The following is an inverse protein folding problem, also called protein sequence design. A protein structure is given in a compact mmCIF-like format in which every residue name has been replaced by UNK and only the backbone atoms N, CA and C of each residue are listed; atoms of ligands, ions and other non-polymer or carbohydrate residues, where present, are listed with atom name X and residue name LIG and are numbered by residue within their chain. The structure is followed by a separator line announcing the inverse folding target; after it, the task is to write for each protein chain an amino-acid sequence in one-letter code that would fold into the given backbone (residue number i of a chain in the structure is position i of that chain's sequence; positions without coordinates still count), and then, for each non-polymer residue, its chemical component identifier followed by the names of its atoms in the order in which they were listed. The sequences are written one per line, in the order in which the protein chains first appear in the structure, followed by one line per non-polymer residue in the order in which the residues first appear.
data_IF_665277855068
#
_entry.id   IF_665277855068
#
_cell.length_a   1.000
_cell.length_b   1.000
_cell.length_c   1.000
_cell.angle_alpha   90.00
_cell.angle_beta   90.00
_cell.angle_gamma   90.00
#
_symmetry.space_group_name_H-M   'P 1'
#
loop_
_entity.id
_entity.type
_entity.pdbx_description
1 polymer ?
2 polymer ?
3 water ?
#
# COMPACT_ATOMS: atom_id res chain seq x y z
N UNK A 1 25.04 -13.02 -3.31
CA UNK A 1 25.94 -13.65 -2.37
C UNK A 1 25.30 -14.92 -1.79
N UNK A 2 24.15 -14.76 -1.16
CA UNK A 2 23.35 -15.87 -0.65
C UNK A 2 21.89 -15.54 -0.93
N UNK A 3 21.23 -16.37 -1.73
CA UNK A 3 19.87 -16.10 -2.18
C UNK A 3 18.88 -16.96 -1.40
N UNK A 4 17.79 -16.33 -0.99
CA UNK A 4 16.65 -17.01 -0.39
C UNK A 4 15.50 -16.94 -1.39
N UNK A 5 15.04 -18.10 -1.86
CA UNK A 5 13.84 -18.17 -2.70
C UNK A 5 12.70 -18.65 -1.81
N UNK A 6 11.72 -17.77 -1.61
CA UNK A 6 10.56 -18.02 -0.78
C UNK A 6 9.40 -18.42 -1.67
N UNK A 7 8.77 -19.55 -1.37
CA UNK A 7 8.25 -20.35 -2.48
C UNK A 7 6.82 -20.07 -2.90
N UNK A 8 5.90 -19.76 -1.99
CA UNK A 8 4.64 -19.18 -2.44
C UNK A 8 4.68 -17.67 -2.33
N UNK A 9 4.44 -16.97 -3.44
CA UNK A 9 4.45 -15.50 -3.39
C UNK A 9 3.19 -14.95 -2.72
N UNK A 10 2.09 -15.69 -2.82
CA UNK A 10 0.78 -15.24 -2.34
C UNK A 10 0.00 -16.47 -1.93
N UNK A 11 -0.96 -16.30 -1.03
CA UNK A 11 -1.82 -17.43 -0.74
C UNK A 11 -3.03 -16.98 0.07
N UNK A 12 -4.14 -17.69 -0.13
CA UNK A 12 -5.39 -17.53 0.60
C UNK A 12 -5.65 -18.81 1.38
N UNK A 13 -6.20 -18.67 2.59
CA UNK A 13 -6.45 -19.85 3.42
C UNK A 13 -7.63 -19.57 4.32
N UNK A 14 -8.28 -20.66 4.76
CA UNK A 14 -9.46 -20.55 5.59
C UNK A 14 -9.08 -20.38 7.06
N UNK A 15 -9.97 -19.77 7.82
CA UNK A 15 -9.78 -19.67 9.25
C UNK A 15 -9.80 -21.06 9.86
N UNK A 16 -8.86 -21.33 10.78
CA UNK A 16 -8.73 -22.64 11.38
C UNK A 16 -7.83 -23.61 10.62
N UNK A 17 -7.43 -23.28 9.40
CA UNK A 17 -6.54 -24.12 8.63
C UNK A 17 -5.07 -23.84 8.93
N UNK A 18 -4.23 -24.50 8.15
CA UNK A 18 -2.78 -24.43 8.32
C UNK A 18 -2.19 -23.79 7.07
N UNK A 19 -1.12 -23.02 7.27
CA UNK A 19 -0.39 -22.36 6.19
C UNK A 19 1.07 -22.76 6.29
N UNK A 20 1.67 -23.08 5.15
CA UNK A 20 3.10 -23.39 5.14
C UNK A 20 3.82 -22.59 4.05
N UNK A 21 4.96 -22.01 4.42
CA UNK A 21 5.83 -21.26 3.52
C UNK A 21 7.18 -21.94 3.53
N UNK A 22 7.69 -22.26 2.35
CA UNK A 22 9.04 -22.80 2.28
C UNK A 22 9.99 -21.69 1.83
N UNK A 23 11.20 -21.77 2.37
CA UNK A 23 12.25 -20.83 2.04
C UNK A 23 13.50 -21.66 1.78
N UNK A 24 14.16 -21.42 0.64
CA UNK A 24 15.22 -22.29 0.14
C UNK A 24 16.47 -21.47 -0.13
N UNK A 25 17.55 -21.79 0.56
CA UNK A 25 18.79 -21.06 0.42
C UNK A 25 19.64 -21.61 -0.72
N UNK A 26 20.49 -20.75 -1.28
CA UNK A 26 21.38 -21.15 -2.36
C UNK A 26 22.47 -22.12 -1.87
N UNK A 27 22.92 -21.96 -0.63
CA UNK A 27 23.87 -22.86 0.00
C UNK A 27 23.45 -23.09 1.45
N UNK A 28 24.14 -24.02 2.10
CA UNK A 28 23.84 -24.33 3.50
C UNK A 28 23.98 -23.10 4.37
N UNK A 29 22.95 -22.82 5.19
CA UNK A 29 22.96 -21.65 6.07
C UNK A 29 22.94 -22.04 7.55
N UNK A 30 23.12 -23.33 7.86
CA UNK A 30 23.41 -23.78 9.23
C UNK A 30 22.32 -23.35 10.21
N UNK A 31 21.06 -23.45 9.78
CA UNK A 31 19.88 -23.15 10.60
C UNK A 31 19.81 -21.68 11.01
N UNK A 32 20.64 -20.82 10.42
CA UNK A 32 20.59 -19.38 10.70
C UNK A 32 19.52 -18.76 9.81
N UNK A 33 18.26 -18.93 10.24
CA UNK A 33 17.09 -18.44 9.52
C UNK A 33 16.08 -17.88 10.50
N UNK A 34 15.61 -16.67 10.24
CA UNK A 34 14.60 -16.03 11.05
C UNK A 34 13.38 -15.72 10.18
N UNK A 35 12.23 -15.52 10.84
CA UNK A 35 10.96 -15.35 10.16
C UNK A 35 10.31 -14.07 10.65
N UNK A 36 9.83 -13.26 9.72
CA UNK A 36 9.24 -11.97 10.06
C UNK A 36 7.81 -11.88 9.55
N UNK A 37 6.97 -11.20 10.33
CA UNK A 37 5.62 -10.85 9.96
C UNK A 37 5.56 -9.35 9.74
N UNK A 38 5.05 -8.92 8.59
CA UNK A 38 4.99 -7.48 8.30
C UNK A 38 3.57 -7.08 7.97
N UNK A 39 3.00 -6.18 8.81
CA UNK A 39 1.66 -5.64 8.54
C UNK A 39 1.74 -4.18 8.07
N UNK A 40 0.75 -3.72 7.30
CA UNK A 40 0.72 -2.31 6.91
C UNK A 40 0.79 -1.38 8.11
N UNK A 41 1.75 -0.44 8.07
CA UNK A 41 1.86 0.58 9.09
C UNK A 41 2.66 0.21 10.33
N UNK A 42 3.48 -0.85 10.25
CA UNK A 42 4.33 -1.27 11.36
C UNK A 42 5.68 -1.71 10.80
N UNK A 43 6.67 -1.79 11.68
CA UNK A 43 7.92 -2.44 11.34
C UNK A 43 7.73 -3.95 11.41
N UNK A 44 8.60 -4.70 10.74
CA UNK A 44 8.47 -6.17 10.80
C UNK A 44 8.59 -6.69 12.23
N UNK A 45 7.86 -7.76 12.51
CA UNK A 45 7.77 -8.38 13.82
C UNK A 45 8.54 -9.69 13.77
N UNK A 46 9.57 -9.81 14.59
CA UNK A 46 10.37 -11.03 14.61
C UNK A 46 9.53 -12.15 15.22
N UNK A 47 9.34 -13.23 14.47
CA UNK A 47 8.57 -14.38 14.95
C UNK A 47 9.43 -15.50 15.47
N UNK A 48 10.46 -15.87 14.71
CA UNK A 48 11.25 -17.07 14.95
C UNK A 48 12.68 -16.76 14.57
N UNK A 49 13.64 -17.26 15.35
CA UNK A 49 15.04 -17.22 14.99
C UNK A 49 15.63 -18.61 15.12
N UNK A 50 16.82 -18.78 14.54
CA UNK A 50 17.50 -20.07 14.54
C UNK A 50 16.56 -21.19 14.09
N UNK A 51 15.87 -20.93 12.98
CA UNK A 51 15.05 -21.90 12.26
C UNK A 51 13.76 -22.26 12.99
N UNK A 52 13.79 -22.38 14.32
CA UNK A 52 12.54 -22.78 14.98
C UNK A 52 12.35 -22.27 16.40
N UNK A 53 13.18 -21.37 16.92
CA UNK A 53 12.95 -20.86 18.26
C UNK A 53 11.96 -19.71 18.23
N UNK A 54 10.81 -19.91 18.87
CA UNK A 54 9.83 -18.83 19.02
C UNK A 54 10.41 -17.67 19.81
N UNK A 55 10.32 -16.48 19.24
CA UNK A 55 10.57 -15.27 20.01
C UNK A 55 9.55 -15.18 21.14
N UNK A 56 9.91 -14.57 22.28
CA UNK A 56 8.94 -14.48 23.39
C UNK A 56 7.74 -13.62 23.05
N UNK A 57 6.56 -14.10 23.44
CA UNK A 57 5.32 -13.44 23.10
C UNK A 57 4.76 -13.79 21.74
N UNK A 58 5.36 -14.75 21.03
CA UNK A 58 4.86 -15.17 19.73
C UNK A 58 3.96 -16.37 19.95
N UNK A 59 2.73 -16.36 19.45
CA UNK A 59 1.85 -17.52 19.63
C UNK A 59 2.52 -18.82 19.23
N UNK A 60 2.27 -19.87 20.02
CA UNK A 60 2.80 -21.18 19.69
C UNK A 60 2.19 -21.77 18.43
N UNK A 61 1.18 -21.10 17.85
CA UNK A 61 0.61 -21.49 16.56
C UNK A 61 1.62 -21.35 15.42
N UNK A 62 2.68 -20.57 15.63
CA UNK A 62 3.72 -20.33 14.64
C UNK A 62 4.86 -21.30 14.90
N UNK A 63 5.33 -21.97 13.85
CA UNK A 63 6.44 -22.90 13.99
C UNK A 63 7.34 -22.83 12.77
N UNK A 64 8.61 -23.17 12.96
CA UNK A 64 9.54 -23.28 11.87
C UNK A 64 10.34 -24.57 11.96
N UNK A 65 10.89 -24.97 10.83
CA UNK A 65 11.76 -26.15 10.82
C UNK A 65 12.63 -26.13 9.59
N UNK A 66 13.57 -27.06 9.54
CA UNK A 66 14.48 -27.22 8.42
C UNK A 66 15.91 -27.49 8.84
N UNK A 67 16.78 -27.66 7.84
CA UNK A 67 18.21 -27.80 8.07
C UNK A 67 18.90 -27.66 6.73
N UNK A 68 20.20 -27.44 6.77
CA UNK A 68 20.98 -27.25 5.56
C UNK A 68 20.50 -26.07 4.73
N UNK A 69 19.90 -26.37 3.59
CA UNK A 69 19.43 -25.35 2.65
C UNK A 69 17.94 -25.13 2.71
N UNK A 70 17.18 -26.11 3.20
CA UNK A 70 15.72 -26.11 3.02
C UNK A 70 15.01 -25.92 4.35
N UNK A 71 14.05 -24.99 4.35
CA UNK A 71 13.44 -24.49 5.56
C UNK A 71 11.96 -24.28 5.36
N UNK A 72 11.19 -24.42 6.44
CA UNK A 72 9.74 -24.36 6.41
C UNK A 72 9.25 -23.43 7.51
N UNK A 73 8.06 -22.84 7.29
CA UNK A 73 7.43 -22.02 8.31
C UNK A 73 5.92 -22.21 8.23
N UNK A 74 5.29 -22.39 9.39
CA UNK A 74 3.89 -22.79 9.41
C UNK A 74 3.07 -22.02 10.44
N UNK A 75 1.83 -21.72 10.08
CA UNK A 75 0.79 -21.23 11.00
C UNK A 75 -0.29 -22.29 11.07
N UNK A 76 -0.63 -22.73 12.29
CA UNK A 76 -1.42 -23.95 12.48
C UNK A 76 -2.95 -23.75 12.48
N UNK A 77 -3.49 -22.88 13.32
CA UNK A 77 -4.94 -22.71 13.48
C UNK A 77 -5.24 -21.26 13.10
N UNK A 78 -5.22 -20.96 11.79
CA UNK A 78 -5.24 -19.60 11.29
C UNK A 78 -6.34 -18.75 11.91
N UNK A 79 -5.98 -17.54 12.33
CA UNK A 79 -6.87 -16.55 12.93
C UNK A 79 -6.90 -15.31 12.05
N UNK A 80 -7.93 -14.45 12.19
CA UNK A 80 -8.03 -13.31 11.25
C UNK A 80 -6.84 -12.37 11.30
N UNK A 81 -6.19 -12.24 12.45
CA UNK A 81 -5.08 -11.30 12.62
C UNK A 81 -3.74 -11.83 12.08
N UNK A 82 -3.67 -13.04 11.53
CA UNK A 82 -2.44 -13.48 10.86
C UNK A 82 -2.31 -12.91 9.45
N UNK A 83 -3.33 -12.23 8.93
CA UNK A 83 -3.20 -11.57 7.62
C UNK A 83 -2.02 -10.63 7.67
N UNK A 84 -1.08 -10.80 6.71
CA UNK A 84 0.15 -10.04 6.66
C UNK A 84 1.02 -10.56 5.52
N UNK A 85 2.19 -9.97 5.37
CA UNK A 85 3.23 -10.51 4.50
C UNK A 85 4.35 -11.04 5.39
N UNK A 86 4.85 -12.21 5.05
CA UNK A 86 5.85 -12.91 5.84
C UNK A 86 7.17 -12.97 5.07
N UNK A 87 8.29 -12.91 5.80
CA UNK A 87 9.62 -12.97 5.21
C UNK A 87 10.54 -13.85 6.02
N UNK A 88 11.29 -14.72 5.34
CA UNK A 88 12.44 -15.37 5.95
C UNK A 88 13.69 -14.49 5.77
N UNK A 89 14.70 -14.76 6.60
CA UNK A 89 15.92 -13.96 6.63
C UNK A 89 17.05 -14.89 7.06
N UNK A 90 17.98 -15.17 6.15
CA UNK A 90 19.17 -15.91 6.57
C UNK A 90 20.19 -14.94 7.14
N UNK A 91 20.95 -15.41 8.14
CA UNK A 91 22.02 -14.62 8.73
C UNK A 91 23.26 -15.48 8.96
N UNK A 92 23.47 -16.48 8.11
CA UNK A 92 24.71 -17.25 8.15
C UNK A 92 25.88 -16.41 7.66
N UNK A 93 25.80 -15.91 6.43
CA UNK A 93 26.78 -14.99 5.87
C UNK A 93 26.03 -13.78 5.35
N UNK A 94 26.38 -12.59 5.84
CA UNK A 94 25.61 -11.37 5.56
C UNK A 94 24.13 -11.58 5.89
N UNK A 95 23.25 -10.78 5.27
CA UNK A 95 21.82 -10.88 5.50
C UNK A 95 21.07 -10.76 4.18
N UNK A 96 20.05 -11.58 4.01
CA UNK A 96 19.16 -11.42 2.87
C UNK A 96 17.81 -12.06 3.19
N UNK A 97 16.77 -11.46 2.62
CA UNK A 97 15.39 -11.89 2.77
C UNK A 97 14.92 -12.73 1.59
N UNK A 98 13.98 -13.64 1.86
CA UNK A 98 13.11 -14.12 0.81
C UNK A 98 12.21 -13.00 0.30
N UNK A 99 11.65 -13.21 -0.91
CA UNK A 99 10.86 -12.15 -1.54
C UNK A 99 9.53 -11.92 -0.83
N UNK A 100 9.07 -12.83 0.03
CA UNK A 100 7.90 -12.55 0.82
C UNK A 100 6.69 -13.38 0.38
N UNK A 101 5.71 -13.47 1.27
CA UNK A 101 4.48 -14.22 1.03
C UNK A 101 3.30 -13.43 1.57
N UNK A 102 2.35 -13.09 0.71
CA UNK A 102 1.20 -12.28 1.10
C UNK A 102 0.04 -13.20 1.45
N UNK A 103 -0.41 -13.14 2.69
CA UNK A 103 -1.40 -14.07 3.22
C UNK A 103 -2.72 -13.34 3.37
N UNK A 104 -3.77 -13.91 2.80
CA UNK A 104 -5.11 -13.37 2.91
C UNK A 104 -6.08 -14.51 3.23
N UNK A 105 -7.28 -14.17 3.67
CA UNK A 105 -8.21 -15.17 4.19
C UNK A 105 -9.29 -15.50 3.16
N UNK A 106 -9.81 -16.72 3.26
CA UNK A 106 -10.95 -17.13 2.47
C UNK A 106 -12.24 -16.80 3.21
N UNK A 107 -13.27 -16.53 2.44
CA UNK A 107 -14.61 -16.27 2.94
C UNK A 107 -15.59 -16.74 1.87
N UNK A 108 -16.87 -16.66 2.19
CA UNK A 108 -17.88 -17.03 1.21
C UNK A 108 -17.85 -16.01 0.07
N UNK A 109 -18.24 -16.44 -1.12
CA UNK A 109 -18.26 -15.52 -2.26
C UNK A 109 -19.18 -14.35 -1.94
N UNK A 110 -18.82 -13.16 -2.41
CA UNK A 110 -19.64 -11.96 -2.26
C UNK A 110 -19.75 -11.25 -3.60
N UNK A 111 -20.95 -10.75 -3.92
CA UNK A 111 -20.90 -10.09 -5.21
C UNK A 111 -20.55 -8.61 -5.02
N UNK A 112 -19.92 -8.00 -6.04
CA UNK A 112 -19.56 -6.58 -5.96
C UNK A 112 -20.79 -5.69 -6.02
N UNK A 113 -20.75 -4.62 -5.23
CA UNK A 113 -21.70 -3.51 -5.35
C UNK A 113 -21.10 -2.49 -6.32
N UNK A 114 -21.73 -2.30 -7.47
CA UNK A 114 -21.19 -1.45 -8.53
C UNK A 114 -21.89 -0.09 -8.55
N UNK A 115 -21.11 0.98 -8.66
CA UNK A 115 -21.62 2.34 -8.74
C UNK A 115 -20.84 3.09 -9.80
N UNK A 116 -21.57 3.81 -10.67
CA UNK A 116 -20.95 4.63 -11.71
C UNK A 116 -21.19 6.10 -11.37
N UNK A 117 -20.23 6.95 -11.76
CA UNK A 117 -20.27 8.37 -11.46
C UNK A 117 -19.88 9.22 -12.65
N UNK A 118 -20.73 10.17 -13.04
CA UNK A 118 -20.42 11.09 -14.17
C UNK A 118 -19.34 12.09 -13.78
N UNK A 119 -18.71 12.71 -14.78
CA UNK A 119 -17.79 13.82 -14.47
C UNK A 119 -18.52 14.98 -13.81
N UNK A 120 -17.81 15.62 -12.88
CA UNK A 120 -18.34 16.76 -12.14
C UNK A 120 -18.26 18.04 -13.00
N UNK A 121 -19.02 19.06 -12.58
CA UNK A 121 -18.91 20.38 -13.24
C UNK A 121 -17.51 20.93 -13.11
N UNK A 122 -16.98 20.94 -11.87
CA UNK A 122 -15.62 21.39 -11.63
C UNK A 122 -14.67 20.85 -12.68
N UNK A 123 -14.65 19.52 -12.88
CA UNK A 123 -13.67 18.92 -13.80
C UNK A 123 -13.97 19.27 -15.24
N UNK A 124 -15.25 19.33 -15.61
CA UNK A 124 -15.58 19.67 -17.00
C UNK A 124 -15.09 21.06 -17.35
N UNK A 125 -15.28 22.04 -16.46
CA UNK A 125 -14.76 23.39 -16.69
C UNK A 125 -13.26 23.37 -16.92
N UNK A 126 -12.55 22.50 -16.20
CA UNK A 126 -11.11 22.33 -16.37
C UNK A 126 -10.72 21.78 -17.74
N UNK A 127 -11.66 21.20 -18.51
CA UNK A 127 -11.32 20.56 -19.76
C UNK A 127 -11.20 19.05 -19.72
N UNK A 128 -11.50 18.41 -18.59
CA UNK A 128 -11.38 16.98 -18.45
C UNK A 128 -12.68 16.29 -18.08
N UNK A 129 -12.77 14.99 -18.32
CA UNK A 129 -13.96 14.24 -17.93
C UNK A 129 -13.54 12.84 -17.51
N UNK A 130 -13.68 12.53 -16.22
CA UNK A 130 -13.45 11.20 -15.69
C UNK A 130 -14.80 10.57 -15.37
N UNK A 131 -14.96 9.31 -15.76
CA UNK A 131 -16.06 8.50 -15.27
C UNK A 131 -15.48 7.49 -14.31
N UNK A 132 -16.05 7.43 -13.12
CA UNK A 132 -15.54 6.58 -12.06
C UNK A 132 -16.56 5.47 -11.82
N UNK A 133 -16.04 4.28 -11.54
CA UNK A 133 -16.87 3.11 -11.30
C UNK A 133 -16.24 2.37 -10.14
N UNK A 134 -17.00 2.16 -9.07
CA UNK A 134 -16.54 1.43 -7.89
C UNK A 134 -17.11 0.02 -7.90
N UNK A 135 -16.27 -0.95 -7.58
CA UNK A 135 -16.66 -2.36 -7.40
C UNK A 135 -16.26 -2.75 -6.00
N UNK A 136 -17.22 -2.74 -5.07
CA UNK A 136 -16.94 -2.72 -3.65
C UNK A 136 -17.45 -3.97 -2.96
N UNK A 137 -16.61 -4.51 -2.08
CA UNK A 137 -16.94 -5.58 -1.13
C UNK A 137 -17.33 -6.88 -1.85
N UNK A 138 -16.40 -7.37 -2.67
CA UNK A 138 -16.61 -8.62 -3.39
C UNK A 138 -15.59 -9.64 -2.92
N UNK A 139 -15.89 -10.91 -3.24
CA UNK A 139 -14.97 -12.01 -2.96
C UNK A 139 -15.32 -13.14 -3.93
N UNK A 140 -14.32 -13.80 -4.55
CA UNK A 140 -12.86 -13.63 -4.34
C UNK A 140 -12.25 -12.41 -5.04
N UNK A 141 -10.92 -12.32 -4.97
CA UNK A 141 -10.19 -11.15 -5.42
C UNK A 141 -10.31 -10.94 -6.93
N UNK A 142 -10.36 -12.02 -7.71
CA UNK A 142 -10.37 -11.92 -9.17
C UNK A 142 -11.66 -11.29 -9.68
N UNK A 143 -11.54 -10.19 -10.43
CA UNK A 143 -12.68 -9.49 -10.98
C UNK A 143 -12.26 -8.83 -12.29
N UNK A 144 -13.22 -8.64 -13.20
CA UNK A 144 -12.92 -7.96 -14.45
C UNK A 144 -13.83 -6.75 -14.60
N UNK A 145 -13.25 -5.62 -15.01
CA UNK A 145 -14.00 -4.40 -15.26
C UNK A 145 -13.79 -4.01 -16.71
N UNK A 146 -14.89 -3.80 -17.43
CA UNK A 146 -14.88 -3.44 -18.83
C UNK A 146 -15.67 -2.15 -19.01
N UNK A 147 -15.14 -1.27 -19.85
CA UNK A 147 -15.77 0.01 -20.16
C UNK A 147 -16.31 -0.02 -21.57
N UNK A 148 -17.50 0.56 -21.77
CA UNK A 148 -18.05 0.76 -23.10
C UNK A 148 -18.51 2.20 -23.26
N UNK A 149 -18.23 2.78 -24.42
CA UNK A 149 -18.67 4.11 -24.78
C UNK A 149 -19.56 3.93 -26.00
N UNK A 150 -20.87 4.18 -25.83
CA UNK A 150 -21.83 3.95 -26.90
C UNK A 150 -21.79 2.50 -27.40
N UNK A 151 -21.57 1.54 -26.50
CA UNK A 151 -21.52 0.13 -26.87
C UNK A 151 -20.20 -0.39 -27.38
N UNK A 152 -19.23 0.48 -27.72
CA UNK A 152 -17.91 0.03 -28.16
C UNK A 152 -16.98 -0.06 -26.96
N UNK A 153 -16.24 -1.18 -26.86
CA UNK A 153 -15.33 -1.37 -25.74
C UNK A 153 -14.18 -0.38 -25.81
N UNK A 154 -13.76 0.12 -24.66
CA UNK A 154 -12.71 1.12 -24.61
C UNK A 154 -11.66 0.72 -23.60
N UNK A 155 -10.39 0.75 -24.02
CA UNK A 155 -9.29 0.42 -23.12
C UNK A 155 -8.40 1.62 -22.79
N UNK A 156 -8.19 2.56 -23.70
CA UNK A 156 -7.38 3.73 -23.36
C UNK A 156 -8.07 4.65 -22.36
N UNK A 157 -7.24 5.34 -21.56
CA UNK A 157 -7.73 6.29 -20.60
C UNK A 157 -8.24 5.68 -19.32
N UNK A 158 -8.02 4.38 -19.11
CA UNK A 158 -8.58 3.65 -17.98
C UNK A 158 -7.49 3.40 -16.96
N UNK A 159 -7.77 3.78 -15.70
CA UNK A 159 -6.89 3.55 -14.56
C UNK A 159 -7.64 2.70 -13.54
N UNK A 160 -7.12 1.51 -13.25
CA UNK A 160 -7.70 0.65 -12.23
C UNK A 160 -6.85 0.71 -10.98
N UNK A 161 -7.52 0.67 -9.83
CA UNK A 161 -6.86 0.60 -8.54
C UNK A 161 -7.63 -0.39 -7.70
N UNK A 162 -6.91 -1.13 -6.86
CA UNK A 162 -7.51 -2.22 -6.10
C UNK A 162 -7.00 -2.21 -4.68
N UNK A 163 -7.90 -2.47 -3.73
CA UNK A 163 -7.50 -2.51 -2.33
C UNK A 163 -6.85 -3.85 -2.00
N UNK A 164 -6.17 -3.87 -0.84
CA UNK A 164 -5.85 -5.09 -0.14
C UNK A 164 -7.10 -5.64 0.54
N UNK A 165 -6.97 -6.83 1.13
CA UNK A 165 -8.13 -7.44 1.77
C UNK A 165 -8.61 -6.63 2.96
N UNK A 166 -9.91 -6.34 2.98
CA UNK A 166 -10.50 -5.53 4.03
C UNK A 166 -10.44 -6.28 5.36
N UNK A 167 -9.94 -5.60 6.40
CA UNK A 167 -9.80 -6.27 7.69
C UNK A 167 -11.14 -6.55 8.35
N UNK A 168 -12.19 -5.84 7.97
CA UNK A 168 -13.47 -6.00 8.66
C UNK A 168 -14.24 -7.22 8.15
N UNK A 169 -14.40 -7.36 6.82
CA UNK A 169 -15.23 -8.42 6.28
C UNK A 169 -14.52 -9.37 5.31
N UNK A 170 -13.21 -9.20 5.10
CA UNK A 170 -12.41 -10.05 4.24
C UNK A 170 -12.76 -9.90 2.75
N UNK A 171 -13.46 -8.84 2.38
CA UNK A 171 -13.77 -8.59 0.98
C UNK A 171 -12.65 -7.76 0.33
N UNK A 172 -12.78 -7.62 -0.98
CA UNK A 172 -11.91 -6.77 -1.76
C UNK A 172 -12.75 -5.69 -2.41
N UNK A 173 -12.08 -4.63 -2.82
CA UNK A 173 -12.74 -3.58 -3.59
C UNK A 173 -11.77 -3.10 -4.65
N UNK A 174 -12.34 -2.46 -5.66
CA UNK A 174 -11.58 -2.04 -6.80
C UNK A 174 -12.26 -0.81 -7.40
N UNK A 175 -11.45 0.08 -7.95
CA UNK A 175 -11.91 1.33 -8.55
C UNK A 175 -11.38 1.43 -9.97
N UNK A 176 -12.25 1.81 -10.90
CA UNK A 176 -11.85 2.02 -12.30
C UNK A 176 -12.28 3.40 -12.76
N UNK A 177 -11.37 4.11 -13.44
CA UNK A 177 -11.63 5.49 -13.87
C UNK A 177 -11.27 5.62 -15.34
N UNK A 178 -12.22 6.05 -16.15
CA UNK A 178 -12.00 6.33 -17.57
C UNK A 178 -11.93 7.85 -17.72
N UNK A 179 -10.78 8.36 -18.13
CA UNK A 179 -10.55 9.80 -18.24
C UNK A 179 -10.46 10.17 -19.72
N UNK A 180 -11.31 11.10 -20.15
CA UNK A 180 -11.33 11.67 -21.49
C UNK A 180 -11.07 13.17 -21.43
N UNK A 181 -10.84 13.77 -22.60
CA UNK A 181 -10.98 15.22 -22.65
C UNK A 181 -12.46 15.60 -22.66
N UNK A 182 -12.74 16.87 -22.42
CA UNK A 182 -14.12 17.33 -22.40
C UNK A 182 -14.74 17.23 -23.79
N UNK A 183 -13.98 17.62 -24.83
CA UNK A 183 -14.52 17.59 -26.17
C UNK A 183 -14.83 16.16 -26.63
N UNK A 184 -13.96 15.20 -26.28
CA UNK A 184 -14.26 13.81 -26.62
C UNK A 184 -15.40 13.26 -25.77
N UNK A 185 -15.50 13.70 -24.52
CA UNK A 185 -16.59 13.24 -23.67
C UNK A 185 -17.95 13.67 -24.20
N UNK A 186 -17.99 14.79 -24.93
CA UNK A 186 -19.24 15.32 -25.45
C UNK A 186 -19.65 14.71 -26.78
N UNK A 187 -18.76 13.98 -27.44
CA UNK A 187 -19.09 13.32 -28.70
C UNK A 187 -19.89 12.03 -28.54
N UNK A 188 -20.06 11.55 -27.31
CA UNK A 188 -20.71 10.26 -27.08
C UNK A 188 -21.83 10.42 -26.07
N UNK A 189 -22.70 9.42 -26.02
CA UNK A 189 -23.87 9.46 -25.15
C UNK A 189 -23.79 8.54 -23.95
N UNK A 190 -23.52 7.26 -24.16
CA UNK A 190 -23.62 6.27 -23.08
C UNK A 190 -22.23 5.86 -22.57
N UNK A 191 -22.10 5.80 -21.26
CA UNK A 191 -20.87 5.36 -20.60
C UNK A 191 -21.21 4.26 -19.61
N UNK A 192 -20.67 3.08 -19.83
CA UNK A 192 -21.03 1.90 -19.04
C UNK A 192 -19.77 1.20 -18.57
N UNK A 193 -19.81 0.74 -17.32
CA UNK A 193 -18.80 -0.20 -16.84
C UNK A 193 -19.50 -1.51 -16.50
N UNK A 194 -18.84 -2.62 -16.84
CA UNK A 194 -19.38 -3.94 -16.58
C UNK A 194 -18.44 -4.69 -15.67
N UNK A 195 -18.99 -5.27 -14.61
CA UNK A 195 -18.22 -6.05 -13.65
C UNK A 195 -18.53 -7.52 -13.88
N UNK A 196 -17.54 -8.26 -14.40
CA UNK A 196 -17.63 -9.71 -14.51
C UNK A 196 -16.98 -10.35 -13.29
N UNK A 197 -17.73 -11.20 -12.60
CA UNK A 197 -17.26 -11.81 -11.36
C UNK A 197 -18.00 -13.14 -11.20
N UNK A 198 -17.30 -14.14 -10.66
CA UNK A 198 -17.81 -15.50 -10.62
C UNK A 198 -19.11 -15.64 -9.82
N UNK A 199 -19.54 -14.58 -9.13
CA UNK A 199 -20.79 -14.63 -8.37
C UNK A 199 -22.03 -14.44 -9.23
N UNK A 200 -21.88 -14.33 -10.55
CA UNK A 200 -23.03 -14.03 -11.40
C UNK A 200 -22.75 -14.52 -12.82
N UNK A 201 -23.80 -15.00 -13.50
CA UNK A 201 -23.62 -15.56 -14.83
C UNK A 201 -23.33 -14.45 -15.84
N UNK A 202 -24.15 -13.40 -15.84
CA UNK A 202 -24.10 -12.17 -16.62
C UNK A 202 -23.41 -11.07 -15.80
N UNK A 203 -22.63 -10.22 -16.44
CA UNK A 203 -21.96 -9.13 -15.71
C UNK A 203 -22.97 -8.13 -15.14
N UNK A 204 -22.62 -7.56 -13.98
CA UNK A 204 -23.31 -6.37 -13.48
C UNK A 204 -22.96 -5.16 -14.34
N UNK A 205 -23.96 -4.53 -14.93
CA UNK A 205 -23.76 -3.40 -15.83
C UNK A 205 -24.32 -2.16 -15.15
N UNK A 206 -23.48 -1.13 -15.00
CA UNK A 206 -23.90 0.19 -14.57
C UNK A 206 -23.57 1.17 -15.68
N UNK A 207 -24.45 2.15 -15.89
CA UNK A 207 -24.28 3.02 -17.05
C UNK A 207 -24.81 4.40 -16.76
N UNK A 208 -24.22 5.37 -17.45
CA UNK A 208 -24.59 6.78 -17.40
C UNK A 208 -24.79 7.28 -18.82
N UNK A 209 -25.85 8.07 -19.00
CA UNK A 209 -26.09 8.82 -20.21
C UNK A 209 -26.09 10.30 -19.85
N UNK A 210 -25.50 11.14 -20.71
CA UNK A 210 -25.69 12.58 -20.51
C UNK A 210 -27.09 13.01 -20.93
N UNK A 211 -28.12 12.29 -20.47
CA UNK A 211 -29.45 12.31 -21.10
C UNK A 211 -30.53 12.92 -20.23
N UNK A 212 -30.16 13.58 -19.11
CA UNK A 212 -31.09 14.38 -18.33
C UNK A 212 -30.34 14.91 -17.11
N UNK A 213 -30.86 16.01 -16.56
CA UNK A 213 -30.79 16.37 -15.13
C UNK A 213 -31.02 17.85 -14.91
N UNK B 1 12.07 2.17 27.21
CA UNK B 1 11.83 1.05 26.30
C UNK B 1 12.43 1.29 24.90
N UNK B 2 12.85 0.22 24.23
CA UNK B 2 13.59 0.33 22.98
C UNK B 2 12.75 1.05 21.93
N UNK B 3 13.26 2.19 21.44
CA UNK B 3 12.57 3.07 20.50
C UNK B 3 13.50 3.53 19.38
N UNK B 4 13.01 3.44 18.14
CA UNK B 4 13.73 3.87 16.96
C UNK B 4 12.79 4.75 16.14
N UNK B 5 13.22 5.96 15.81
CA UNK B 5 12.34 6.92 15.12
C UNK B 5 13.12 7.57 13.97
N UNK B 6 12.76 7.21 12.73
CA UNK B 6 13.42 7.73 11.54
C UNK B 6 12.87 9.11 11.18
N UNK B 7 13.67 9.87 10.43
CA UNK B 7 13.22 11.18 9.94
C UNK B 7 14.03 11.56 8.71
N UNK B 8 13.62 12.67 8.06
CA UNK B 8 14.35 13.22 6.95
C UNK B 8 13.99 12.69 5.57
N UNK B 9 13.10 11.70 5.47
CA UNK B 9 12.69 11.25 4.15
C UNK B 9 12.03 12.36 3.35
N UNK B 10 12.04 12.21 2.03
CA UNK B 10 11.33 13.15 1.18
C UNK B 10 11.47 12.81 -0.28
N UNK B 11 11.30 13.83 -1.11
CA UNK B 11 11.41 13.72 -2.56
C UNK B 11 12.74 14.30 -3.01
N UNK B 12 13.47 13.56 -3.85
CA UNK B 12 14.78 13.96 -4.35
C UNK B 12 14.86 13.58 -5.82
N UNK B 13 15.56 14.40 -6.60
CA UNK B 13 15.69 14.18 -8.04
C UNK B 13 16.78 13.15 -8.34
N UNK B 14 16.65 12.42 -9.45
CA UNK B 14 17.69 11.46 -9.82
C UNK B 14 19.06 12.14 -9.87
N UNK B 15 20.08 11.44 -9.37
CA UNK B 15 21.38 12.02 -9.19
C UNK B 15 21.60 12.76 -7.89
N UNK B 16 20.53 13.18 -7.20
CA UNK B 16 20.64 14.00 -6.00
C UNK B 16 21.06 13.24 -4.73
N UNK B 17 20.99 13.96 -3.62
CA UNK B 17 21.50 13.52 -2.32
C UNK B 17 20.50 13.82 -1.22
N UNK B 18 20.44 12.93 -0.21
CA UNK B 18 19.60 13.10 0.96
C UNK B 18 20.18 12.32 2.13
N UNK B 19 19.99 12.86 3.33
CA UNK B 19 20.51 12.28 4.57
C UNK B 19 19.36 11.95 5.50
N UNK B 20 19.15 10.66 5.75
CA UNK B 20 18.15 10.21 6.72
C UNK B 20 18.76 10.15 8.12
N UNK B 21 17.92 10.33 9.12
CA UNK B 21 18.32 10.22 10.52
C UNK B 21 17.46 9.18 11.22
N UNK B 22 18.01 8.61 12.29
CA UNK B 22 17.28 7.69 13.14
C UNK B 22 17.65 7.99 14.57
N UNK B 23 16.67 8.38 15.36
CA UNK B 23 16.85 8.73 16.76
C UNK B 23 16.51 7.52 17.63
N UNK B 24 17.39 7.21 18.57
CA UNK B 24 17.25 6.10 19.50
C UNK B 24 16.94 6.62 20.89
N UNK B 25 16.21 5.83 21.66
CA UNK B 25 15.96 6.11 23.06
C UNK B 25 15.61 4.79 23.73
N UNK B 26 15.86 4.72 25.03
CA UNK B 26 15.46 3.57 25.81
C UNK B 26 16.48 2.46 25.88
N UNK B 27 17.72 2.73 25.46
CA UNK B 27 18.80 1.75 25.60
C UNK B 27 20.14 2.48 25.41
N UNK B 28 21.22 1.81 25.83
CA UNK B 28 22.55 2.36 25.64
C UNK B 28 22.89 2.31 24.16
N UNK B 29 22.63 3.40 23.44
CA UNK B 29 22.76 3.40 21.98
C UNK B 29 24.16 3.03 21.55
N UNK B 30 25.17 3.54 22.24
CA UNK B 30 26.55 3.29 21.82
C UNK B 30 26.99 1.85 22.04
N UNK B 31 26.15 0.97 22.62
CA UNK B 31 26.52 -0.43 22.79
C UNK B 31 26.12 -1.31 21.62
N UNK B 32 25.38 -0.78 20.64
CA UNK B 32 24.64 -1.59 19.69
C UNK B 32 25.08 -1.34 18.25
N UNK B 33 25.30 -2.43 17.53
CA UNK B 33 25.36 -2.39 16.07
C UNK B 33 24.01 -1.90 15.54
N UNK B 34 24.03 -1.26 14.37
CA UNK B 34 22.81 -0.69 13.80
C UNK B 34 22.82 -0.86 12.28
N UNK B 35 21.63 -0.96 11.70
CA UNK B 35 21.46 -1.17 10.27
C UNK B 35 20.35 -0.28 9.70
N UNK B 36 20.38 -0.11 8.38
CA UNK B 36 19.25 0.41 7.65
C UNK B 36 18.69 -0.70 6.78
N UNK B 37 17.37 -0.82 6.76
CA UNK B 37 16.69 -1.74 5.87
C UNK B 37 15.63 -0.96 5.12
N UNK B 38 15.49 -1.22 3.83
CA UNK B 38 14.45 -0.57 3.05
C UNK B 38 13.46 -1.59 2.52
N UNK B 39 12.21 -1.13 2.37
CA UNK B 39 11.14 -1.88 1.71
C UNK B 39 10.85 -1.20 0.38
N UNK B 40 11.15 -1.90 -0.72
CA UNK B 40 10.88 -1.40 -2.06
C UNK B 40 9.37 -1.38 -2.33
N UNK B 41 8.91 -0.68 -3.37
CA UNK B 41 7.45 -0.69 -3.65
C UNK B 41 6.91 -2.05 -4.04
N UNK B 42 7.73 -2.92 -4.64
CA UNK B 42 7.38 -4.32 -4.87
C UNK B 42 7.46 -5.15 -3.59
N UNK B 43 7.50 -4.48 -2.44
CA UNK B 43 7.37 -5.14 -1.13
C UNK B 43 8.53 -6.09 -0.85
N UNK B 44 9.69 -5.82 -1.45
CA UNK B 44 10.92 -6.53 -1.12
C UNK B 44 11.63 -5.82 0.02
N UNK B 45 12.28 -6.60 0.88
CA UNK B 45 13.05 -6.07 2.00
C UNK B 45 14.53 -6.26 1.71
N UNK B 46 15.31 -5.20 1.94
CA UNK B 46 16.69 -5.17 1.49
C UNK B 46 17.55 -4.51 2.56
N UNK B 47 18.56 -5.24 3.01
CA UNK B 47 19.58 -4.74 3.93
C UNK B 47 20.40 -3.66 3.25
N UNK B 48 20.25 -2.42 3.69
CA UNK B 48 20.83 -1.26 3.00
C UNK B 48 22.24 -0.95 3.52
N UNK B 49 22.43 -0.91 4.83
CA UNK B 49 23.73 -0.54 5.39
C UNK B 49 23.81 -1.07 6.81
N UNK B 50 25.04 -1.32 7.25
CA UNK B 50 25.32 -1.79 8.60
C UNK B 50 26.45 -0.96 9.17
N UNK B 51 26.39 -0.68 10.48
CA UNK B 51 27.47 0.00 11.17
C UNK B 51 27.66 -0.60 12.56
N UNK B 52 28.92 -0.84 12.91
CA UNK B 52 29.25 -1.43 14.19
C UNK B 52 29.05 -0.41 15.30
N UNK B 53 29.10 -0.91 16.54
CA UNK B 53 28.65 -0.12 17.69
C UNK B 53 29.47 1.15 17.84
N UNK B 54 30.77 1.07 17.61
CA UNK B 54 31.61 2.24 17.75
C UNK B 54 31.80 3.00 16.47
N UNK B 55 31.26 2.50 15.36
CA UNK B 55 31.36 3.14 14.08
C UNK B 55 32.56 2.74 13.25
N UNK B 56 33.36 1.76 13.69
CA UNK B 56 34.60 1.44 13.00
C UNK B 56 34.43 0.40 11.91
N UNK B 57 33.31 -0.30 11.86
CA UNK B 57 33.08 -1.26 10.80
C UNK B 57 31.75 -0.97 10.14
N UNK B 58 31.69 -1.25 8.86
CA UNK B 58 30.57 -0.80 8.07
C UNK B 58 30.40 -1.77 6.92
N UNK B 59 29.16 -2.00 6.52
CA UNK B 59 28.93 -2.89 5.39
C UNK B 59 27.80 -2.37 4.51
N UNK B 60 27.97 -2.51 3.19
CA UNK B 60 26.96 -2.15 2.21
C UNK B 60 26.86 -3.21 1.12
N UNK B 61 25.64 -3.57 0.70
CA UNK B 61 25.51 -4.41 -0.49
C UNK B 61 25.93 -3.63 -1.73
N UNK B 62 26.28 -4.40 -2.78
CA UNK B 62 26.84 -3.79 -3.98
C UNK B 62 25.88 -2.77 -4.60
N UNK B 63 24.57 -2.94 -4.39
CA UNK B 63 23.59 -2.04 -4.99
C UNK B 63 23.81 -0.58 -4.58
N UNK B 64 24.31 -0.34 -3.38
CA UNK B 64 24.47 1.00 -2.83
C UNK B 64 25.91 1.33 -2.45
N UNK B 65 26.84 0.40 -2.65
CA UNK B 65 28.24 0.68 -2.31
C UNK B 65 28.75 1.83 -3.18
N UNK B 66 29.53 2.71 -2.57
CA UNK B 66 30.03 3.88 -3.28
C UNK B 66 29.03 5.02 -3.38
N UNK B 67 27.76 4.79 -3.09
CA UNK B 67 26.74 5.82 -3.11
C UNK B 67 26.17 6.14 -1.74
N UNK B 68 26.14 5.17 -0.83
CA UNK B 68 25.53 5.33 0.48
C UNK B 68 26.60 5.32 1.57
N UNK B 69 26.42 6.19 2.56
CA UNK B 69 27.31 6.23 3.71
C UNK B 69 26.48 6.16 4.98
N UNK B 70 26.71 5.13 5.79
CA UNK B 70 26.08 5.02 7.11
C UNK B 70 27.04 5.56 8.16
N UNK B 71 26.52 6.37 9.07
CA UNK B 71 27.31 6.95 10.15
C UNK B 71 26.43 7.03 11.39
N UNK B 72 27.05 7.37 12.51
CA UNK B 72 26.34 7.47 13.78
C UNK B 72 27.08 8.47 14.65
N UNK B 73 26.31 9.21 15.45
CA UNK B 73 26.81 10.11 16.49
C UNK B 73 26.33 9.52 17.81
N UNK B 74 27.25 8.87 18.55
CA UNK B 74 26.81 8.16 19.74
C UNK B 74 26.48 9.12 20.89
N UNK B 75 27.11 10.30 20.92
CA UNK B 75 26.76 11.29 21.95
C UNK B 75 25.30 11.73 21.83
N UNK B 76 24.78 11.82 20.59
CA UNK B 76 23.43 12.33 20.35
C UNK B 76 22.40 11.25 20.02
N UNK B 77 22.72 9.98 20.27
CA UNK B 77 21.78 8.86 20.09
C UNK B 77 21.15 8.87 18.71
N UNK B 78 21.96 9.17 17.69
CA UNK B 78 21.43 9.31 16.35
C UNK B 78 22.23 8.48 15.35
N UNK B 79 21.53 7.75 14.48
CA UNK B 79 22.10 7.04 13.35
C UNK B 79 21.75 7.78 12.06
N UNK B 80 22.66 7.75 11.08
CA UNK B 80 22.46 8.47 9.83
C UNK B 80 22.70 7.54 8.65
N UNK B 81 22.01 7.83 7.55
CA UNK B 81 22.29 7.22 6.26
C UNK B 81 22.38 8.33 5.23
N UNK B 82 23.59 8.59 4.72
CA UNK B 82 23.82 9.61 3.70
C UNK B 82 23.74 8.96 2.32
N UNK B 83 22.86 9.49 1.48
CA UNK B 83 22.67 8.95 0.15
C UNK B 83 23.07 10.01 -0.87
N UNK B 84 23.63 9.54 -1.98
CA UNK B 84 24.06 10.42 -3.05
C UNK B 84 23.94 9.63 -4.35
N UNK B 85 23.99 10.34 -5.48
CA UNK B 85 23.78 9.69 -6.78
C UNK B 85 22.53 8.82 -6.77
N UNK B 86 21.45 9.34 -6.15
CA UNK B 86 20.23 8.55 -5.98
C UNK B 86 19.62 8.19 -7.32
N UNK B 87 19.16 6.96 -7.42
CA UNK B 87 18.56 6.38 -8.61
C UNK B 87 17.09 6.08 -8.34
N UNK B 88 16.36 5.79 -9.43
CA UNK B 88 14.93 5.53 -9.30
C UNK B 88 14.67 4.32 -8.43
N UNK B 89 15.52 3.30 -8.55
CA UNK B 89 15.43 2.07 -7.77
C UNK B 89 15.66 2.28 -6.28
N UNK B 90 16.18 3.43 -5.86
CA UNK B 90 16.32 3.69 -4.44
C UNK B 90 15.01 4.12 -3.78
N UNK B 91 13.97 4.40 -4.56
CA UNK B 91 12.68 4.77 -3.99
C UNK B 91 12.19 3.67 -3.06
N UNK B 92 11.93 4.02 -1.79
CA UNK B 92 11.57 3.02 -0.80
C UNK B 92 11.21 3.68 0.53
N UNK B 93 10.69 2.86 1.44
CA UNK B 93 10.56 3.22 2.85
C UNK B 93 11.80 2.70 3.57
N UNK B 94 12.50 3.57 4.27
CA UNK B 94 13.76 3.22 4.90
C UNK B 94 13.54 2.98 6.38
N UNK B 95 13.91 1.80 6.86
CA UNK B 95 13.75 1.43 8.26
C UNK B 95 15.10 1.47 8.96
N UNK B 96 15.09 2.04 10.15
CA UNK B 96 16.15 1.90 11.12
C UNK B 96 15.99 0.57 11.87
N UNK B 97 17.08 -0.16 12.07
CA UNK B 97 17.05 -1.43 12.82
C UNK B 97 18.19 -1.52 13.82
N UNK B 98 17.88 -1.92 15.05
CA UNK B 98 18.92 -2.19 16.05
C UNK B 98 19.37 -3.64 15.96
N UNK B 99 20.65 -3.86 16.14
CA UNK B 99 21.24 -5.16 15.90
C UNK B 99 22.16 -5.60 17.04
N UNK B 100 21.58 -5.79 18.23
CA UNK B 100 22.30 -6.53 19.26
C UNK B 100 22.58 -7.95 18.84
N UNK B 101 21.76 -8.49 17.95
CA UNK B 101 21.78 -9.89 17.52
C UNK B 101 22.06 -9.95 16.02
N UNK B 102 22.46 -11.13 15.54
CA UNK B 102 22.73 -11.29 14.10
C UNK B 102 21.51 -10.94 13.26
N UNK B 103 20.33 -11.34 13.72
CA UNK B 103 19.08 -11.03 13.07
C UNK B 103 18.53 -9.74 13.64
N UNK B 104 17.60 -9.15 12.89
CA UNK B 104 16.87 -7.99 13.38
C UNK B 104 15.85 -8.42 14.41
N UNK B 105 15.67 -7.60 15.44
CA UNK B 105 14.60 -7.74 16.42
C UNK B 105 13.80 -6.45 16.59
N UNK B 106 14.48 -5.30 16.69
CA UNK B 106 13.83 -4.02 16.90
C UNK B 106 13.95 -3.17 15.64
N UNK B 107 12.85 -2.56 15.26
CA UNK B 107 12.77 -1.74 14.06
C UNK B 107 12.16 -0.40 14.42
N UNK B 108 12.35 0.58 13.55
CA UNK B 108 11.54 1.78 13.56
C UNK B 108 10.32 1.57 12.68
N UNK B 109 9.62 2.66 12.42
CA UNK B 109 8.44 2.56 11.57
C UNK B 109 8.68 3.02 10.14
N UNK B 110 9.84 3.59 9.84
CA UNK B 110 10.21 3.91 8.48
C UNK B 110 10.08 5.38 8.17
N UNK B 111 10.89 5.83 7.21
CA UNK B 111 10.72 7.14 6.58
C UNK B 111 10.82 6.91 5.08
N UNK B 112 10.04 7.66 4.30
CA UNK B 112 9.89 7.40 2.87
C UNK B 112 10.78 8.31 2.02
N UNK B 113 11.36 7.74 0.97
CA UNK B 113 12.18 8.47 0.00
C UNK B 113 11.59 8.21 -1.37
N UNK B 114 11.28 9.28 -2.09
CA UNK B 114 10.84 9.20 -3.48
C UNK B 114 11.94 9.83 -4.32
N UNK B 115 12.50 9.07 -5.26
CA UNK B 115 13.48 9.58 -6.20
C UNK B 115 12.76 9.71 -7.54
N UNK B 116 12.58 10.95 -8.00
CA UNK B 116 11.79 11.20 -9.20
C UNK B 116 12.01 12.65 -9.65
N UNK B 117 11.92 12.85 -10.97
CA UNK B 117 12.00 14.16 -11.60
C UNK B 117 10.67 14.91 -11.56
N UNK B 118 9.58 14.27 -11.15
CA UNK B 118 8.29 14.92 -11.14
C UNK B 118 8.25 16.02 -10.10
N UNK B 119 7.54 17.09 -10.41
CA UNK B 119 7.50 18.28 -9.57
C UNK B 119 6.31 18.23 -8.63
N UNK B 120 6.46 18.89 -7.47
CA UNK B 120 5.37 18.93 -6.50
C UNK B 120 4.17 19.69 -7.08
N UNK B 121 2.98 19.14 -6.88
CA UNK B 121 1.75 19.59 -7.49
C UNK B 121 0.60 19.24 -6.54
N UNK B 122 -0.23 20.21 -6.16
CA UNK B 122 -1.41 19.88 -5.33
C UNK B 122 -2.44 19.13 -6.15
N UNK B 123 -3.31 18.37 -5.49
CA UNK B 123 -4.34 17.64 -6.22
C UNK B 123 -5.52 18.53 -6.54
N UNK B 124 -6.19 18.19 -7.65
CA UNK B 124 -7.57 18.61 -7.88
C UNK B 124 -8.49 17.60 -7.22
N UNK B 125 -9.57 18.09 -6.61
CA UNK B 125 -10.53 17.22 -5.90
C UNK B 125 -11.91 17.43 -6.49
N UNK B 126 -12.51 16.35 -6.98
CA UNK B 126 -13.80 16.44 -7.64
C UNK B 126 -14.83 15.62 -6.89
N UNK B 127 -16.05 16.10 -6.75
CA UNK B 127 -17.09 15.31 -6.10
C UNK B 127 -17.59 14.20 -7.03
N UNK B 128 -18.10 13.13 -6.42
CA UNK B 128 -18.72 12.03 -7.16
C UNK B 128 -20.12 11.83 -6.60
N UNK B 129 -21.14 12.20 -7.38
CA UNK B 129 -22.52 12.07 -6.94
C UNK B 129 -23.30 11.20 -7.91
N UNK B 130 -24.32 10.46 -7.43
CA UNK B 130 -25.11 9.63 -8.34
C UNK B 130 -25.87 10.45 -9.36
N UNK B 131 -26.84 11.23 -8.90
CA UNK B 131 -27.59 12.12 -9.77
C UNK B 131 -28.69 11.40 -10.54
N UNK B 132 -29.68 12.19 -10.97
CA UNK B 132 -30.89 11.74 -11.66
C UNK B 132 -31.74 10.80 -10.79
N UNK B 133 -31.40 10.66 -9.52
CA UNK B 133 -31.83 9.50 -8.73
C UNK B 133 -31.60 8.21 -9.52
N UNK B 134 -30.52 8.20 -10.29
CA UNK B 134 -30.29 7.15 -11.30
C UNK B 134 -30.29 5.77 -10.66
N UNK B 135 -29.43 5.54 -9.69
CA UNK B 135 -29.40 4.30 -8.92
C UNK B 135 -29.43 4.71 -7.44
N UNK B 136 -30.59 4.58 -6.79
CA UNK B 136 -30.72 4.98 -5.38
C UNK B 136 -31.84 4.16 -4.74
N UNK B 137 -31.45 3.34 -3.74
CA UNK B 137 -32.36 2.65 -2.83
C UNK B 137 -31.91 2.85 -1.38
N UNK B 138 -31.61 1.76 -0.66
CA UNK B 138 -31.47 1.83 0.80
C UNK B 138 -30.19 2.57 1.21
N UNK B 139 -29.05 2.15 0.70
CA UNK B 139 -27.79 2.86 0.89
C UNK B 139 -27.41 3.56 -0.41
N UNK B 140 -26.61 4.61 -0.29
CA UNK B 140 -26.11 5.33 -1.46
C UNK B 140 -24.60 5.48 -1.34
N UNK B 141 -23.92 5.27 -2.45
CA UNK B 141 -22.47 5.39 -2.52
C UNK B 141 -22.12 6.74 -3.12
N UNK B 142 -21.28 7.49 -2.42
CA UNK B 142 -20.73 8.74 -2.88
C UNK B 142 -19.21 8.64 -2.89
N UNK B 143 -18.57 9.53 -3.63
CA UNK B 143 -17.14 9.42 -3.76
C UNK B 143 -16.45 10.76 -3.93
N UNK B 144 -15.17 10.70 -4.32
CA UNK B 144 -14.26 11.84 -4.24
C UNK B 144 -13.02 11.50 -5.05
N UNK B 145 -12.83 12.16 -6.22
CA UNK B 145 -11.75 11.86 -7.13
C UNK B 145 -10.62 12.85 -6.88
N UNK B 146 -9.45 12.33 -6.54
CA UNK B 146 -8.29 13.14 -6.17
C UNK B 146 -7.26 13.00 -7.29
N UNK B 147 -7.06 14.07 -8.05
CA UNK B 147 -6.42 13.94 -9.35
C UNK B 147 -5.22 14.88 -9.49
N UNK B 148 -4.16 14.37 -10.11
CA UNK B 148 -3.03 15.17 -10.55
C UNK B 148 -2.15 15.74 -9.48
N UNK B 149 -1.82 14.96 -8.46
CA UNK B 149 -0.92 15.44 -7.41
C UNK B 149 0.41 14.70 -7.46
N UNK B 150 1.43 15.34 -6.88
CA UNK B 150 2.74 14.73 -6.73
C UNK B 150 3.46 15.46 -5.60
N UNK B 151 4.19 14.76 -4.73
CA UNK B 151 4.23 13.29 -4.68
C UNK B 151 3.15 12.71 -3.77
N UNK B 152 3.23 11.41 -3.49
CA UNK B 152 2.47 10.83 -2.41
C UNK B 152 3.01 11.33 -1.07
N UNK B 153 2.17 11.36 -0.02
CA UNK B 153 0.75 10.96 0.02
C UNK B 153 -0.25 12.11 0.08
N UNK B 154 -1.52 11.74 -0.05
CA UNK B 154 -2.62 12.55 0.42
C UNK B 154 -3.28 11.80 1.56
N UNK B 155 -4.01 12.54 2.39
CA UNK B 155 -4.88 11.95 3.40
C UNK B 155 -6.30 12.35 3.05
N UNK B 156 -7.19 11.36 2.95
CA UNK B 156 -8.60 11.61 2.67
C UNK B 156 -9.42 11.22 3.90
N UNK B 157 -10.34 12.11 4.28
CA UNK B 157 -11.33 11.81 5.31
C UNK B 157 -12.69 12.27 4.83
N UNK B 158 -13.72 11.80 5.53
CA UNK B 158 -15.10 12.08 5.18
C UNK B 158 -15.81 12.71 6.37
N UNK B 159 -16.49 13.83 6.13
CA UNK B 159 -17.12 14.64 7.17
C UNK B 159 -16.13 14.93 8.30
N UNK B 160 -14.89 15.27 7.93
CA UNK B 160 -13.80 15.56 8.85
C UNK B 160 -13.56 14.43 9.83
N UNK B 161 -13.90 13.20 9.43
CA UNK B 161 -13.56 12.01 10.18
C UNK B 161 -14.74 11.38 10.91
N UNK B 162 -15.90 12.04 10.88
CA UNK B 162 -17.08 11.52 11.55
C UNK B 162 -17.58 10.25 10.87
N UNK B 163 -17.51 10.20 9.54
CA UNK B 163 -17.90 9.03 8.76
C UNK B 163 -16.66 8.19 8.49
N UNK B 164 -16.50 7.10 9.25
CA UNK B 164 -15.31 6.27 9.10
C UNK B 164 -15.60 4.81 8.73
N UNK B 165 -16.85 4.37 8.76
CA UNK B 165 -17.05 2.92 8.65
C UNK B 165 -17.23 2.44 7.22
N UNK B 166 -17.99 3.18 6.40
CA UNK B 166 -18.29 2.70 5.06
C UNK B 166 -17.42 3.30 3.99
N UNK B 167 -16.10 3.24 4.16
CA UNK B 167 -15.16 4.04 3.37
C UNK B 167 -14.16 3.12 2.69
N UNK B 168 -13.93 3.34 1.40
CA UNK B 168 -12.81 2.74 0.68
C UNK B 168 -12.04 3.86 0.00
N UNK B 169 -10.80 4.05 0.43
CA UNK B 169 -9.89 4.93 -0.28
C UNK B 169 -8.89 4.04 -0.99
N UNK B 170 -8.78 4.21 -2.20
CA UNK B 170 -8.03 3.30 -3.06
C UNK B 170 -6.58 3.76 -3.21
N UNK B 171 -5.65 2.82 -3.43
CA UNK B 171 -4.24 3.21 -3.61
C UNK B 171 -4.09 4.10 -4.83
N UNK B 172 -3.16 5.05 -4.71
CA UNK B 172 -2.90 5.97 -5.80
C UNK B 172 -2.19 5.26 -6.94
N UNK B 173 -2.47 5.71 -8.15
CA UNK B 173 -1.89 5.14 -9.35
C UNK B 173 -1.23 6.26 -10.13
N UNK B 174 0.04 6.07 -10.48
CA UNK B 174 0.83 7.10 -11.15
C UNK B 174 0.58 7.07 -12.65
N UNK B 175 0.21 8.23 -13.22
CA UNK B 175 0.01 8.38 -14.67
C UNK B 175 0.89 9.53 -15.15
N UNK B 176 2.01 9.16 -15.79
CA UNK B 176 3.24 9.94 -15.95
C UNK B 176 3.28 11.26 -15.19
N UNK B 177 4.08 11.26 -14.12
CA UNK B 177 4.40 12.37 -13.23
C UNK B 177 3.25 12.79 -12.33
N UNK B 178 2.05 12.19 -12.43
CA UNK B 178 0.99 12.60 -11.53
C UNK B 178 0.17 11.41 -11.05
N UNK B 179 -0.18 11.42 -9.76
CA UNK B 179 -1.02 10.41 -9.16
C UNK B 179 -2.49 10.79 -9.24
N UNK B 180 -3.33 9.76 -9.33
CA UNK B 180 -4.77 9.88 -9.12
C UNK B 180 -5.18 8.83 -8.10
N UNK B 181 -6.18 9.19 -7.30
CA UNK B 181 -6.69 8.34 -6.24
C UNK B 181 -8.18 8.61 -6.15
N UNK B 182 -8.94 7.63 -5.68
CA UNK B 182 -10.36 7.87 -5.45
C UNK B 182 -10.74 7.32 -4.09
N UNK B 183 -11.92 7.72 -3.63
CA UNK B 183 -12.37 7.33 -2.31
C UNK B 183 -13.88 7.25 -2.34
N UNK B 184 -14.43 6.13 -1.88
CA UNK B 184 -15.87 5.99 -1.83
C UNK B 184 -16.36 5.90 -0.38
N UNK B 185 -17.59 6.38 -0.18
CA UNK B 185 -18.25 6.31 1.11
C UNK B 185 -19.70 5.93 0.86
N UNK B 186 -20.24 5.09 1.72
CA UNK B 186 -21.62 4.63 1.62
C UNK B 186 -22.35 5.05 2.87
N UNK B 187 -23.49 5.71 2.69
CA UNK B 187 -24.31 6.19 3.81
C UNK B 187 -25.76 5.82 3.52
N UNK B 188 -26.62 5.83 4.55
CA UNK B 188 -28.06 5.63 4.29
C UNK B 188 -28.60 6.76 3.43
N UNK B 189 -29.42 6.40 2.45
CA UNK B 189 -29.95 7.41 1.54
C UNK B 189 -30.91 8.37 2.22
N UNK B 190 -31.55 7.96 3.31
CA UNK B 190 -32.40 8.87 4.07
C UNK B 190 -31.61 9.96 4.78
N UNK B 191 -30.27 9.88 4.77
CA UNK B 191 -29.42 10.86 5.41
C UNK B 191 -28.68 11.74 4.42
N UNK B 192 -28.90 11.55 3.12
CA UNK B 192 -28.25 12.35 2.11
C UNK B 192 -29.22 12.48 0.94
N UNK B 193 -29.45 13.70 0.41
CA UNK B 193 -28.78 14.96 0.78
C UNK B 193 -29.32 15.59 2.05
N UNK B 194 -30.22 14.88 2.76
CA UNK B 194 -30.74 15.25 4.08
C UNK B 194 -29.69 16.00 4.90
N UNK B 195 -28.70 15.28 5.41
CA UNK B 195 -27.50 15.87 5.97
C UNK B 195 -26.46 16.04 4.86
N UNK B 196 -25.36 16.69 5.19
CA UNK B 196 -24.31 16.94 4.21
C UNK B 196 -23.20 15.90 4.31
N UNK B 197 -22.59 15.59 3.17
CA UNK B 197 -21.45 14.70 3.11
C UNK B 197 -20.34 15.43 2.36
N UNK B 198 -19.17 15.52 2.97
CA UNK B 198 -18.06 16.24 2.36
C UNK B 198 -16.78 15.43 2.57
N UNK B 199 -15.98 15.32 1.51
CA UNK B 199 -14.65 14.72 1.61
C UNK B 199 -13.61 15.82 1.82
N UNK B 200 -12.61 15.52 2.67
CA UNK B 200 -11.52 16.43 2.99
C UNK B 200 -10.21 15.81 2.53
N UNK B 201 -9.41 16.58 1.80
CA UNK B 201 -8.16 16.09 1.24
C UNK B 201 -7.02 17.04 1.60
N UNK B 202 -6.05 16.54 2.35
CA UNK B 202 -4.82 17.25 2.66
C UNK B 202 -3.68 16.64 1.88
N UNK B 203 -2.85 17.48 1.25
CA UNK B 203 -1.65 17.04 0.55
C UNK B 203 -0.42 17.61 1.25
N UNK B 204 0.23 16.85 2.12
CA UNK B 204 1.37 17.40 2.90
C UNK B 204 2.42 18.15 2.10
N UNK B 205 2.87 17.60 0.97
CA UNK B 205 4.03 18.18 0.29
C UNK B 205 3.73 19.55 -0.30
N UNK B 206 2.45 19.87 -0.55
CA UNK B 206 2.05 21.20 -1.00
C UNK B 206 1.30 21.99 0.07
N UNK B 207 1.13 21.42 1.28
CA UNK B 207 0.41 22.06 2.40
C UNK B 207 -0.96 22.59 2.00
N UNK B 208 -1.64 21.90 1.07
CA UNK B 208 -2.99 22.30 0.70
C UNK B 208 -4.03 21.50 1.48
N UNK B 209 -5.18 22.11 1.70
CA UNK B 209 -6.33 21.38 2.18
C UNK B 209 -7.51 21.76 1.31
N UNK B 210 -8.33 20.78 0.97
CA UNK B 210 -9.51 21.01 0.15
C UNK B 210 -10.64 20.15 0.71
N UNK B 211 -11.74 20.78 1.11
CA UNK B 211 -12.96 20.08 1.46
C UNK B 211 -13.93 20.30 0.31
N UNK B 212 -14.35 19.22 -0.34
CA UNK B 212 -15.38 19.29 -1.37
C UNK B 212 -16.63 18.62 -0.82
N UNK B 213 -17.78 19.20 -1.16
CA UNK B 213 -19.07 18.73 -0.69
C UNK B 213 -19.79 18.03 -1.83
N UNK B 214 -20.51 16.96 -1.52
CA UNK B 214 -21.19 16.15 -2.52
C UNK B 214 -22.63 16.66 -2.66
N UNK B 215 -22.97 17.14 -3.84
CA UNK B 215 -24.17 17.95 -4.08
C UNK B 215 -25.13 17.15 -4.94
N UNK B 216 -26.44 17.02 -4.53
CA UNK B 216 -27.40 16.12 -5.17
C UNK B 216 -27.14 15.54 -6.56
N UNK B 217 -27.17 16.33 -7.63
CA UNK B 217 -27.20 15.77 -8.98
C UNK B 217 -25.90 16.08 -9.73
N UNK B 218 -25.16 15.02 -10.08
CA UNK B 218 -23.92 15.09 -10.84
C UNK B 218 -24.13 14.96 -12.34
N UNK B 219 -25.34 14.58 -12.77
CA UNK B 219 -25.68 14.20 -14.15
C UNK B 219 -25.01 15.04 -15.23
#
# INVERSE_FOLDING_TARGET
DIQMTQSPSSLSASLGGRVTITCKASQDINKYLAWYQHKPGKGPRLLIHYTSTLQPGIPSRFSGSGSGRDYSFSISNLEPEDVATYYCLQYDSLLSFGAGTKLELKRADAAPTVSIFPPSSEQLTSGGASVVCFLNNFYPKDINVKWKIDGSERQNGVLNSWTDQDSKDSTYSMSSTLTLTKDEYERHNSYTCEATHKTSTSPIVKSFNRNEC
EVQLVESGGGLVKPGGSLKLSCTASGFAFSDYDMSWVRQTPEKRLEWVAFISNGGYSTYYPDTVKGRFTISRDNAENTLYLQMSSLKSEDTAIYYCARQGLRYFDYWGLGTTLTVSSAKTTPPSVYPLAPGSAAQTNSMVTLGCLVKGYFPEPVTVTWNSGSLSSGVHTFPAVLQSDLYTLSSSVTVPSSTWPSETVTCNVAHPASSTKVDKKIVPRDCG
#
